data_IF_159422584894
#
_entry.id   IF_159422584894
#
_cell.length_a   1.000
_cell.length_b   1.000
_cell.length_c   1.000
_cell.angle_alpha   90.00
_cell.angle_beta   90.00
_cell.angle_gamma   90.00
#
_symmetry.space_group_name_H-M   'P 1'
#
loop_
_entity.id
_entity.type
_entity.pdbx_description
1 polymer ?
#
# COMPACT_ATOMS: atom_id res chain seq x y z
N UNK A 1 14.79 7.68 7.33
CA UNK A 1 13.38 7.65 6.89
C UNK A 1 12.80 7.45 5.58
N UNK A 2 11.82 6.18 5.53
CA UNK A 2 11.80 5.17 4.05
C UNK A 2 10.11 5.34 4.43
N UNK A 3 9.53 5.40 3.25
CA UNK A 3 8.51 4.91 3.11
C UNK A 3 8.02 3.87 2.69
N UNK A 4 7.29 3.21 3.04
CA UNK A 4 6.77 1.75 2.81
C UNK A 4 5.29 1.38 2.62
N UNK A 5 4.72 1.20 0.71
CA UNK A 5 3.30 1.04 1.01
C UNK A 5 2.84 -0.83 0.84
N UNK A 6 2.25 -0.68 1.85
CA UNK A 6 2.05 -2.36 2.10
C UNK A 6 0.86 -2.38 1.19
N UNK A 7 0.96 -3.41 0.48
CA UNK A 7 -0.06 -3.50 -0.66
C UNK A 7 -0.70 -4.98 -0.03
N UNK A 8 -1.61 -5.21 0.10
CA UNK A 8 -2.61 -6.24 0.66
C UNK A 8 -3.13 -7.24 -0.54
N UNK A 9 -2.55 -8.58 -0.52
CA UNK A 9 -2.42 -9.58 -1.63
C UNK A 9 -4.19 -9.99 -1.66
N UNK A 10 -4.57 -11.04 -2.54
CA UNK A 10 -5.68 -11.43 -3.38
C UNK A 10 -6.30 -12.14 -2.25
N UNK A 11 -7.47 -11.40 -1.88
CA UNK A 11 -8.58 -12.04 -0.87
C UNK A 11 -8.13 -11.06 0.97
N UNK A 12 -6.99 -10.62 1.14
CA UNK A 12 -6.46 -9.67 1.92
C UNK A 12 -7.01 -8.47 1.74
N UNK A 13 -7.24 -7.13 2.65
CA UNK A 13 -7.51 -6.10 3.04
C UNK A 13 -6.28 -5.85 3.90
N UNK A 14 -6.41 -4.30 3.80
CA UNK A 14 -4.82 -3.20 4.44
C UNK A 14 -5.24 -3.56 5.92
N UNK A 15 -6.30 -4.24 6.50
CA UNK A 15 -5.76 -4.98 8.17
C UNK A 15 -5.04 -5.86 8.06
N UNK A 16 -4.66 -6.58 7.07
CA UNK A 16 -3.25 -7.45 7.14
C UNK A 16 -2.33 -6.95 7.74
N UNK A 17 -2.10 -5.82 8.00
CA UNK A 17 -0.88 -4.58 8.08
C UNK A 17 -0.80 -4.21 9.36
N UNK A 18 -2.26 -4.31 10.57
CA UNK A 18 -2.54 -3.59 11.38
C UNK A 18 -1.26 -3.88 12.56
N UNK A 19 -0.86 -5.28 12.98
CA UNK A 19 0.02 -5.24 13.57
C UNK A 19 1.31 -5.02 13.14
N UNK A 20 1.89 -4.61 11.48
CA UNK A 20 3.13 -4.63 10.90
C UNK A 20 3.64 -2.52 11.20
N UNK A 21 2.46 -1.92 10.80
CA UNK A 21 2.12 -0.91 10.61
C UNK A 21 2.37 0.31 11.70
N UNK A 22 2.17 -0.12 13.32
CA UNK A 22 3.06 0.32 14.65
C UNK A 22 4.44 0.28 14.52
N UNK A 23 4.89 -1.37 14.65
CA UNK A 23 6.02 -1.20 14.69
C UNK A 23 6.60 -0.39 13.64
N UNK A 24 6.53 -0.26 12.03
CA UNK A 24 7.23 0.76 11.10
C UNK A 24 7.41 2.10 11.66
N UNK A 25 6.01 2.73 12.19
CA UNK A 25 5.85 4.09 12.42
C UNK A 25 7.13 4.05 13.40
N UNK A 26 6.80 3.40 14.53
CA UNK A 26 7.73 3.78 15.73
C UNK A 26 9.37 3.55 15.53
N UNK A 27 9.72 2.59 14.16
CA UNK A 27 11.39 2.72 13.85
C UNK A 27 11.33 4.23 13.04
N UNK A 28 10.42 5.12 12.95
CA UNK A 28 10.37 6.40 12.27
C UNK A 28 10.15 6.18 10.75
N UNK A 29 9.64 5.42 10.29
CA UNK A 29 9.45 5.34 8.78
C UNK A 29 8.22 5.72 8.52
N UNK A 30 7.75 6.28 7.55
CA UNK A 30 6.40 6.36 6.72
C UNK A 30 5.37 4.93 6.40
N UNK A 31 4.38 4.38 7.09
CA UNK A 31 3.18 3.45 6.30
C UNK A 31 2.27 4.29 5.46
N UNK A 32 2.14 3.24 4.78
CA UNK A 32 0.97 3.56 3.81
C UNK A 32 0.26 2.28 3.94
N UNK A 33 -0.77 1.32 4.78
CA UNK A 33 -1.68 0.07 3.95
C UNK A 33 -2.42 0.53 2.93
N UNK A 34 -2.75 -0.42 1.63
CA UNK A 34 -3.18 0.36 0.50
C UNK A 34 -3.70 -1.36 0.15
N UNK A 35 -5.07 -1.12 -0.05
CA UNK A 35 -6.03 -2.15 -0.51
C UNK A 35 -6.17 -1.99 -1.97
N UNK A 36 -6.00 -2.43 -2.67
CA UNK A 36 -5.97 -2.54 -4.08
C UNK A 36 -7.42 -2.63 -5.02
N UNK A 37 -8.24 -2.26 -5.62
CA UNK A 37 -9.21 -2.39 -6.65
C UNK A 37 -9.70 -3.74 -6.96
N UNK A 38 -10.93 -4.10 -6.57
CA UNK A 38 -11.46 -5.56 -6.82
C UNK A 38 -10.88 -6.55 -5.40
N UNK A 39 -10.34 -5.43 -4.27
CA UNK A 39 -9.89 -7.15 -2.76
C UNK A 39 -10.43 -6.19 -1.65
N UNK A 40 -11.05 -7.01 -0.38
CA UNK A 40 -11.52 -6.51 0.83
C UNK A 40 -12.54 -4.84 0.35
N UNK A 41 -11.94 -4.15 0.80
CA UNK A 41 -12.75 -3.16 1.13
C UNK A 41 -13.11 -2.55 -0.18
N UNK A 42 -12.67 -2.64 -1.33
CA UNK A 42 -12.67 -2.48 -2.85
C UNK A 42 -12.97 -3.57 -3.75
N UNK A 43 -13.76 -4.67 -2.84
CA UNK A 43 -14.00 -6.08 -4.03
C UNK A 43 -15.07 -5.37 -5.15
N UNK A 44 -16.09 -4.45 -5.13
CA UNK A 44 -16.89 -3.58 -5.77
C UNK A 44 -16.34 -3.06 -6.98
N UNK A 45 -15.02 -2.62 -6.94
CA UNK A 45 -14.16 -1.78 -8.19
C UNK A 45 -13.80 -3.20 -9.12
N UNK A 46 -13.58 -2.23 -10.50
CA UNK A 46 -12.81 -2.83 -11.22
C UNK A 46 -11.49 -3.38 -10.96
N UNK A 47 -11.49 -5.06 -11.26
CA UNK A 47 -10.37 -5.44 -10.97
C UNK A 47 -9.27 -5.50 -11.58
N UNK A 48 -8.00 -5.64 -11.81
CA UNK A 48 -6.83 -5.44 -13.23
C UNK A 48 -5.64 -5.25 -13.34
N UNK A 49 -4.72 -5.65 -14.13
CA UNK A 49 -3.27 -5.18 -14.00
C UNK A 49 -3.27 -3.79 -13.80
N UNK A 50 -3.71 -3.34 -14.57
CA UNK A 50 -3.72 -2.39 -14.95
C UNK A 50 -4.30 -0.90 -13.82
N UNK A 51 -5.34 -0.95 -13.46
CA UNK A 51 -6.01 -0.55 -12.35
C UNK A 51 -5.31 -1.12 -11.00
N UNK A 52 -4.90 -2.16 -10.91
CA UNK A 52 -3.61 -2.20 -9.64
C UNK A 52 -2.78 -0.99 -9.66
N UNK A 53 -1.95 -1.31 -10.83
CA UNK A 53 -0.79 -0.55 -11.30
C UNK A 53 -1.22 1.19 -10.62
N UNK A 54 -2.35 1.64 -11.28
CA UNK A 54 -2.76 2.88 -11.16
C UNK A 54 -3.17 3.67 -9.83
N UNK A 55 -3.77 1.95 -8.82
CA UNK A 55 -3.89 2.37 -7.40
C UNK A 55 -2.61 2.56 -6.51
N UNK A 56 -1.17 2.21 -6.72
CA UNK A 56 -0.35 2.61 -6.38
C UNK A 56 0.25 3.23 -6.80
N UNK A 57 0.25 3.92 -8.45
CA UNK A 57 0.74 5.29 -8.84
C UNK A 57 0.41 6.35 -8.47
N UNK A 58 -1.15 6.44 -8.40
CA UNK A 58 -2.01 7.37 -7.35
C UNK A 58 -1.88 7.58 -5.93
N UNK A 59 -1.54 6.69 -5.60
CA UNK A 59 -0.91 6.69 -3.87
C UNK A 59 0.74 7.28 -3.83
N UNK A 60 1.40 6.65 -4.87
CA UNK A 60 2.68 7.40 -5.06
C UNK A 60 2.39 8.73 -5.97
N UNK A 61 2.65 8.84 -6.79
CA UNK A 61 2.27 9.83 -7.70
C UNK A 61 1.63 11.49 -6.91
N UNK A 62 0.82 11.42 -6.20
CA UNK A 62 0.51 12.42 -5.05
C UNK A 62 1.71 13.41 -3.84
N UNK A 63 2.22 12.57 -4.16
CA UNK A 63 3.66 12.71 -3.73
C UNK A 63 4.85 13.36 -3.88
N UNK A 64 4.88 14.40 -3.55
CA UNK A 64 6.30 15.29 -4.25
C UNK A 64 7.31 14.53 -3.78
N UNK A 65 8.33 14.10 -4.93
CA UNK A 65 9.32 13.55 -4.88
C UNK A 65 10.58 14.11 -3.63
N UNK A 66 10.24 14.05 -2.68
CA UNK A 66 11.28 14.80 -1.81
C UNK A 66 11.79 13.05 -0.93
N UNK A 67 12.85 13.22 -1.32
CA UNK A 67 14.12 12.16 -0.62
C UNK A 67 14.13 10.78 -0.19
N UNK A 68 12.91 10.46 -0.55
CA UNK A 68 11.89 8.94 0.73
C UNK A 68 12.16 8.12 0.08
N UNK A 69 13.20 6.81 0.00
CA UNK A 69 13.19 5.55 -1.06
C UNK A 69 11.68 5.39 -1.00
N UNK A 70 11.27 4.47 -1.12
CA UNK A 70 9.57 3.83 -1.33
C UNK A 70 10.68 2.58 -1.60
N UNK A 71 9.75 1.78 -0.64
CA UNK A 71 9.91 -0.07 -0.38
C UNK A 71 8.42 -0.52 -0.45
N UNK A 72 8.12 -1.28 -1.36
CA UNK A 72 7.29 -1.87 -1.83
C UNK A 72 7.44 -3.26 -1.27
N UNK A 73 6.34 -3.84 -0.08
CA UNK A 73 5.89 -4.97 0.49
C UNK A 73 4.36 -5.42 -0.07
N UNK A 74 4.51 -6.36 -1.46
CA UNK A 74 3.36 -7.24 -0.89
C UNK A 74 3.55 -8.28 -0.52
N UNK A 75 2.41 -8.56 0.21
CA UNK A 75 1.92 -9.77 1.16
C UNK A 75 1.27 -10.70 -0.36
N UNK A 76 1.93 -12.11 -0.89
CA UNK A 76 1.05 -12.83 -2.06
C UNK A 76 0.01 -13.93 -1.20
#
# INVERSE_FOLDING_TARGET
>A
MVNYVLVAGARLGSWAWDDVVPHLRAAGHGVHPLTLSGLAEKQGMPAGQRTHVQDIVDEVGFRPCSTARCSFVVSG
#
